data_IF_788814925161
#
_entry.id   IF_788814925161
#
_cell.length_a   1.000
_cell.length_b   1.000
_cell.length_c   1.000
_cell.angle_alpha   90.00
_cell.angle_beta   90.00
_cell.angle_gamma   90.00
#
_symmetry.space_group_name_H-M   'P 1'
#
loop_
_entity.id
_entity.type
_entity.pdbx_description
1 polymer ?
#
# COMPACT_ATOMS: atom_id res chain seq x y z
N UNK A 1 -49.07 11.68 -35.94
CA UNK A 1 -49.08 11.11 -34.88
C UNK A 1 -47.33 10.41 -34.97
N UNK A 2 -46.44 11.05 -34.22
CA UNK A 2 -45.44 10.47 -33.92
C UNK A 2 -44.86 10.80 -32.46
N UNK A 3 -44.74 9.32 -31.89
CA UNK A 3 -44.76 9.33 -30.53
C UNK A 3 -43.10 9.69 -30.44
N UNK A 4 -42.65 10.31 -29.79
CA UNK A 4 -41.02 11.00 -29.89
C UNK A 4 -40.93 10.08 -28.30
N UNK A 5 -40.47 9.03 -28.02
CA UNK A 5 -40.20 8.61 -27.12
C UNK A 5 -38.71 8.70 -26.19
N UNK A 6 -39.18 9.72 -25.27
CA UNK A 6 -37.86 10.35 -24.48
C UNK A 6 -37.31 9.09 -24.03
N UNK A 7 -35.86 8.87 -24.34
CA UNK A 7 -35.14 8.00 -23.86
C UNK A 7 -34.42 8.50 -22.75
N UNK A 8 -34.78 8.25 -21.40
CA UNK A 8 -34.27 8.94 -20.34
C UNK A 8 -34.15 7.58 -19.72
N UNK A 9 -32.91 7.08 -20.62
CA UNK A 9 -32.01 6.05 -20.17
C UNK A 9 -30.58 7.01 -19.43
N UNK A 10 -30.82 6.90 -17.98
CA UNK A 10 -29.69 6.90 -17.44
C UNK A 10 -27.86 7.59 -17.53
N UNK A 11 -28.53 8.96 -17.43
CA UNK A 11 -27.03 9.70 -17.11
C UNK A 11 -26.45 9.57 -15.71
N UNK A 12 -26.32 8.33 -15.28
CA UNK A 12 -25.95 7.27 -14.22
C UNK A 12 -24.48 6.96 -14.55
N UNK A 13 -23.42 7.24 -13.72
CA UNK A 13 -21.74 6.62 -14.13
C UNK A 13 -20.71 7.64 -14.73
N UNK A 14 -21.02 8.95 -15.35
CA UNK A 14 -19.50 9.76 -15.64
C UNK A 14 -19.09 10.23 -14.91
N UNK A 15 -18.45 9.79 -14.13
CA UNK A 15 -17.49 9.72 -13.16
C UNK A 15 -16.68 8.66 -12.64
N UNK A 16 -16.35 7.49 -13.24
CA UNK A 16 -15.66 6.47 -13.42
C UNK A 16 -13.99 6.83 -13.72
N UNK A 17 -12.99 6.98 -13.25
CA UNK A 17 -12.05 7.33 -13.38
C UNK A 17 -11.17 6.41 -13.95
N UNK A 18 -10.81 6.52 -15.44
CA UNK A 18 -10.09 5.69 -16.50
C UNK A 18 -9.20 5.18 -16.17
N UNK A 19 -8.49 3.57 -16.01
CA UNK A 19 -7.64 3.34 -16.29
C UNK A 19 -6.03 3.96 -16.95
N UNK A 20 -5.25 4.87 -15.88
CA UNK A 20 -4.26 5.65 -16.38
C UNK A 20 -2.88 4.76 -16.77
N UNK A 21 -2.79 5.19 -17.72
CA UNK A 21 -1.41 4.42 -18.95
C UNK A 21 -1.13 2.92 -18.69
N UNK A 22 -1.70 2.34 -18.76
CA UNK A 22 -1.95 0.62 -18.36
C UNK A 22 -0.42 0.49 -19.14
N UNK A 23 0.01 1.19 -20.23
CA UNK A 23 0.82 0.21 -21.12
C UNK A 23 2.24 1.01 -21.15
N UNK A 24 2.83 2.26 -19.41
CA UNK A 24 3.82 2.75 -19.54
C UNK A 24 4.94 2.14 -19.32
N UNK A 25 4.27 0.82 -18.71
CA UNK A 25 5.67 -0.34 -18.07
C UNK A 25 6.51 -1.02 -19.83
N UNK A 26 5.77 -0.18 -20.84
CA UNK A 26 6.45 -1.47 -21.85
C UNK A 26 7.36 -0.53 -22.69
N UNK A 27 7.91 0.38 -22.24
CA UNK A 27 8.29 1.57 -23.04
C UNK A 27 9.37 1.39 -23.21
N UNK A 28 10.40 0.68 -24.54
CA UNK A 28 12.10 1.12 -24.85
C UNK A 28 12.18 2.32 -24.80
N UNK A 29 13.22 1.92 -23.54
CA UNK A 29 14.11 3.99 -23.82
C UNK A 29 15.51 3.59 -24.10
N UNK A 30 15.86 4.21 -25.26
CA UNK A 30 17.30 4.15 -26.06
C UNK A 30 18.26 4.77 -25.30
N UNK A 31 18.17 5.49 -24.17
CA UNK A 31 19.32 6.26 -23.20
C UNK A 31 19.20 6.04 -21.98
N UNK A 32 18.55 4.70 -21.51
CA UNK A 32 18.32 4.58 -20.12
C UNK A 32 17.76 3.19 -19.89
N UNK A 33 18.28 2.75 -18.68
CA UNK A 33 17.42 1.81 -17.91
C UNK A 33 16.02 1.07 -18.78
N UNK A 34 16.14 -0.24 -19.51
CA UNK A 34 14.36 -0.38 -19.52
C UNK A 34 13.53 -0.38 -18.45
N UNK A 35 12.27 -0.08 -18.34
CA UNK A 35 11.39 -0.08 -17.10
C UNK A 35 11.55 -1.56 -16.72
N UNK A 36 11.39 -2.63 -17.45
CA UNK A 36 11.13 -4.28 -17.03
C UNK A 36 12.45 -4.80 -16.67
N UNK A 37 13.63 -3.72 -17.11
CA UNK A 37 14.93 -4.20 -16.24
C UNK A 37 15.53 -4.49 -14.84
N UNK A 38 14.30 -3.68 -14.03
CA UNK A 38 14.22 -3.25 -12.48
C UNK A 38 13.76 -4.01 -11.84
N UNK A 39 14.32 -4.58 -11.11
CA UNK A 39 13.70 -5.71 -9.95
C UNK A 39 13.18 -4.68 -8.71
N UNK A 40 12.17 -5.02 -8.49
CA UNK A 40 11.57 -4.49 -7.00
C UNK A 40 11.47 -5.84 -6.28
N UNK A 41 12.82 -5.68 -5.21
CA UNK A 41 12.96 -6.63 -4.30
C UNK A 41 12.98 -6.07 -2.70
N UNK A 42 12.21 -6.69 -1.57
CA UNK A 42 11.36 -7.78 -2.14
C UNK A 42 10.00 -7.93 -2.87
N UNK A 43 9.63 -9.39 -3.32
CA UNK A 43 7.87 -9.24 -3.42
C UNK A 43 6.91 -8.34 -2.81
N UNK A 44 5.65 -7.86 -3.02
CA UNK A 44 5.33 -7.63 -2.33
C UNK A 44 4.12 -8.48 -1.23
N UNK A 45 3.78 -7.90 -0.13
CA UNK A 45 3.46 -8.91 0.93
C UNK A 45 2.01 -9.32 0.48
N UNK A 46 1.66 -10.59 0.89
CA UNK A 46 0.25 -11.26 0.32
C UNK A 46 0.01 -10.87 1.45
N UNK A 47 -2.03 -10.95 0.61
CA UNK A 47 -2.83 -10.66 1.58
C UNK A 47 -3.29 -10.68 2.68
N UNK A 48 -3.00 -11.76 3.29
CA UNK A 48 -2.88 -12.75 4.92
C UNK A 48 -1.46 -12.52 4.91
N UNK A 49 -0.43 -11.84 4.95
CA UNK A 49 0.65 -12.07 5.49
C UNK A 49 1.02 -10.98 6.50
N UNK A 50 1.45 -11.46 8.24
CA UNK A 50 2.01 -10.56 8.40
C UNK A 50 2.03 -9.18 8.55
N UNK A 51 3.25 -8.74 7.12
CA UNK A 51 3.07 -7.49 7.02
C UNK A 51 2.08 -7.10 6.49
N UNK A 52 1.22 -8.11 5.13
CA UNK A 52 0.17 -6.59 5.41
C UNK A 52 -0.71 -6.31 6.21
N UNK A 53 -0.71 -7.14 7.04
CA UNK A 53 -1.48 -6.83 8.43
C UNK A 53 -0.91 -5.47 9.25
N UNK A 54 0.61 -5.61 9.26
CA UNK A 54 1.04 -4.43 10.35
C UNK A 54 1.00 -3.02 8.99
N UNK A 55 0.76 -3.61 7.61
CA UNK A 55 0.93 -2.27 7.04
C UNK A 55 -0.71 -1.14 6.95
N UNK A 56 -1.59 -2.31 6.49
CA UNK A 56 -2.58 -2.19 7.05
C UNK A 56 -3.26 -1.20 8.27
N UNK A 57 -2.81 -1.66 9.48
CA UNK A 57 -2.90 -1.24 11.15
C UNK A 57 -2.08 0.16 11.08
N UNK A 58 -0.74 0.30 10.64
CA UNK A 58 0.21 1.42 10.13
C UNK A 58 -0.80 2.68 9.76
N UNK A 59 -0.83 2.16 8.29
CA UNK A 59 -0.81 3.07 7.49
C UNK A 59 -2.19 3.85 6.19
N UNK A 60 -3.22 2.41 6.74
CA UNK A 60 -4.27 2.70 6.34
C UNK A 60 -5.43 2.85 7.64
N UNK A 61 -4.88 2.60 8.97
CA UNK A 61 -6.07 2.72 9.81
C UNK A 61 -5.82 4.07 10.81
N UNK A 62 -4.78 3.96 11.46
CA UNK A 62 -4.25 4.50 12.08
C UNK A 62 -3.51 5.93 11.59
N UNK A 63 -2.59 6.22 10.38
CA UNK A 63 -2.36 7.45 9.79
C UNK A 63 -4.00 8.18 9.26
N UNK A 64 -5.06 7.40 8.95
CA UNK A 64 -5.99 8.10 8.06
C UNK A 64 -6.65 8.73 9.56
N UNK A 65 -6.91 7.99 10.90
CA UNK A 65 -7.91 8.68 12.06
C UNK A 65 -6.56 10.01 12.34
N UNK A 66 -4.99 9.95 12.49
CA UNK A 66 -4.39 11.03 12.89
C UNK A 66 -4.41 11.62 12.32
N UNK A 67 -4.79 11.58 10.98
CA UNK A 67 -4.65 12.85 9.95
C UNK A 67 -4.98 14.37 10.00
N UNK A 68 -6.19 14.51 11.17
CA UNK A 68 -6.35 15.93 11.24
C UNK A 68 -5.58 16.55 12.77
N UNK A 69 -4.23 16.12 13.18
CA UNK A 69 -3.73 16.61 14.31
C UNK A 69 -2.73 17.20 13.81
N UNK A 70 -2.39 18.13 14.34
CA UNK A 70 -1.47 18.98 13.85
C UNK A 70 0.24 18.08 14.71
N UNK A 71 1.13 18.27 13.75
CA UNK A 71 2.82 17.77 14.22
C UNK A 71 2.84 17.75 15.55
N UNK A 72 3.04 19.27 15.85
CA UNK A 72 3.80 19.51 17.66
C UNK A 72 2.16 18.62 19.12
N UNK A 73 1.52 18.29 18.39
CA UNK A 73 0.75 17.77 18.91
C UNK A 73 1.54 15.66 19.45
N UNK A 74 1.91 15.51 18.45
CA UNK A 74 2.43 13.89 18.38
C UNK A 74 3.12 13.56 19.71
N UNK A 75 3.86 14.77 20.00
CA UNK A 75 5.32 14.78 21.45
C UNK A 75 4.16 14.97 22.44
N UNK A 76 2.97 15.36 22.78
CA UNK A 76 1.82 15.59 23.82
C UNK A 76 1.45 14.46 24.96
N UNK A 77 1.13 14.69 25.51
CA UNK A 77 0.46 13.38 26.66
C UNK A 77 -0.71 13.09 26.22
N UNK A 78 -0.80 13.12 24.70
CA UNK A 78 -2.19 13.15 24.61
C UNK A 78 -2.60 11.37 24.00
N UNK A 79 -3.67 10.82 24.74
CA UNK A 79 -3.35 9.30 25.64
C UNK A 79 -4.15 8.44 24.18
N UNK A 80 -4.21 9.36 23.36
CA UNK A 80 -4.39 8.55 21.95
C UNK A 80 -3.54 8.10 21.05
N UNK A 81 -2.45 9.02 21.01
CA UNK A 81 -1.02 8.48 20.48
C UNK A 81 0.48 7.82 21.06
N UNK A 82 -0.28 7.17 22.50
CA UNK A 82 0.52 6.32 23.00
C UNK A 82 -0.11 5.19 22.88
N UNK A 83 -1.39 5.11 22.79
CA UNK A 83 -1.98 3.93 22.24
C UNK A 83 -1.49 3.62 20.77
N UNK A 84 -1.50 4.38 19.74
CA UNK A 84 -1.09 4.16 18.62
C UNK A 84 0.26 3.59 18.47
N UNK A 85 1.04 3.99 19.28
CA UNK A 85 2.51 3.85 19.51
C UNK A 85 2.48 1.97 20.04
N UNK A 86 1.66 1.72 20.76
CA UNK A 86 1.52 0.71 21.56
C UNK A 86 1.19 -0.69 20.41
N UNK A 87 -0.15 0.01 19.52
CA UNK A 87 -0.48 -0.89 18.68
C UNK A 87 0.17 -1.11 17.36
N UNK A 88 0.71 -0.02 16.49
CA UNK A 88 1.33 -0.38 15.97
C UNK A 88 2.88 -0.70 15.87
N UNK A 89 3.32 -0.81 17.35
CA UNK A 89 4.85 -1.38 17.92
C UNK A 89 4.54 -2.86 18.11
N UNK A 90 3.47 -3.45 18.60
CA UNK A 90 3.02 -4.48 18.78
C UNK A 90 2.36 -5.57 17.18
N UNK A 91 1.78 -4.61 16.10
CA UNK A 91 1.57 -4.98 15.24
C UNK A 91 2.96 -5.41 13.87
N UNK A 92 3.81 -4.16 13.93
CA UNK A 92 5.60 -4.74 13.54
C UNK A 92 6.18 -5.78 13.87
N UNK A 93 5.83 -5.67 15.73
CA UNK A 93 6.83 -6.60 16.31
C UNK A 93 6.30 -8.29 15.53
N UNK A 94 4.98 -8.18 15.75
CA UNK A 94 4.20 -9.70 15.26
C UNK A 94 4.70 -9.88 13.78
N UNK A 95 4.45 -8.98 13.34
CA UNK A 95 5.17 -9.03 11.40
C UNK A 95 6.55 -9.55 11.09
N UNK A 96 7.55 -8.58 12.04
CA UNK A 96 9.07 -9.30 12.33
C UNK A 96 9.20 -10.81 12.95
N UNK A 97 8.39 -10.86 13.92
CA UNK A 97 8.18 -12.59 14.19
C UNK A 97 7.92 -13.35 13.04
N UNK A 98 7.06 -12.99 12.34
CA UNK A 98 6.79 -14.35 11.61
C UNK A 98 6.78 -13.88 10.27
N UNK A 99 8.08 -13.03 9.65
CA UNK A 99 8.59 -13.09 8.41
C UNK A 99 9.81 -13.71 8.79
N UNK A 100 9.85 -14.59 8.81
CA UNK A 100 10.74 -16.06 9.09
C UNK A 100 10.59 -16.52 7.64
N UNK A 101 11.06 -16.41 6.21
CA UNK A 101 10.86 -17.07 5.29
C UNK A 101 11.03 -18.54 5.10
N UNK A 102 10.17 -19.03 5.13
CA UNK A 102 10.04 -20.48 4.82
C UNK A 102 11.08 -20.89 3.64
N UNK A 103 11.76 -20.04 2.85
CA UNK A 103 12.60 -20.50 1.79
C UNK A 103 13.09 -19.30 1.73
N UNK A 104 14.38 -18.53 2.39
CA UNK A 104 15.71 -18.20 1.64
C UNK A 104 16.85 -18.55 2.87
N UNK A 105 17.19 -19.59 2.22
CA UNK A 105 18.66 -20.00 3.08
C UNK A 105 19.70 -19.13 2.36
N UNK A 106 20.03 -17.59 2.87
CA UNK A 106 21.31 -17.12 2.82
C UNK A 106 21.96 -18.07 3.67
N UNK A 107 22.80 -19.05 2.78
CA UNK A 107 24.16 -19.43 3.26
C UNK A 107 25.20 -17.91 3.42
N UNK A 108 25.20 -17.73 4.78
CA UNK A 108 26.22 -16.95 5.24
C UNK A 108 27.85 -17.67 5.24
N UNK A 109 28.18 -18.00 4.13
CA UNK A 109 29.21 -18.11 3.67
C UNK A 109 30.64 -17.36 5.15
N UNK A 110 30.96 -18.12 6.03
CA UNK A 110 31.82 -17.59 6.72
C UNK A 110 32.94 -17.38 5.91
N UNK A 111 33.70 -16.73 5.49
CA UNK A 111 35.13 -16.78 4.93
C UNK A 111 36.07 -16.43 6.32
N UNK A 112 36.89 -17.20 6.58
CA UNK A 112 37.72 -17.30 7.60
C UNK A 112 38.82 -15.88 6.99
#
# INVERSE_FOLDING_TARGET
>A
MTILTHNKAEAIATNASAMLIPLAGTANKNHSTNPDSLAITPPAPEICSACATAEMVELLYWMALLRGIPLPDFAGVNANISTVIEEVTCACTWAQRNHLPTDYSVNFRSED
#
